data_IF_006301135933
#
_entry.id   IF_006301135933
#
_cell.length_a   1.000
_cell.length_b   1.000
_cell.length_c   1.000
_cell.angle_alpha   90.00
_cell.angle_beta   90.00
_cell.angle_gamma   90.00
#
_symmetry.space_group_name_H-M   'P 1'
#
loop_
_entity.id
_entity.type
_entity.pdbx_description
1 polymer ?
#
# COMPACT_ATOMS: atom_id res chain seq x y z
N UNK A 1 48.99 -19.34 8.12
CA UNK A 1 47.03 -19.75 8.27
C UNK A 1 46.67 -18.12 8.14
N UNK A 2 46.12 -17.56 6.69
CA UNK A 2 45.44 -16.60 6.53
C UNK A 2 44.22 -17.03 7.17
N UNK A 3 43.62 -16.26 8.35
CA UNK A 3 42.02 -15.75 8.38
C UNK A 3 41.54 -15.00 7.61
N UNK A 4 40.93 -15.94 6.39
CA UNK A 4 40.00 -15.03 5.65
C UNK A 4 38.86 -14.34 6.53
N UNK A 5 38.98 -12.53 7.17
CA UNK A 5 37.65 -12.29 7.90
C UNK A 5 36.60 -11.90 6.41
N UNK A 6 35.65 -13.19 7.10
CA UNK A 6 34.03 -12.66 5.62
C UNK A 6 33.81 -11.61 6.03
N UNK A 7 33.61 -10.55 5.03
CA UNK A 7 33.21 -9.43 4.45
C UNK A 7 32.00 -9.36 5.15
N UNK A 8 32.08 -8.75 6.13
CA UNK A 8 30.00 -8.84 7.17
C UNK A 8 29.52 -8.42 5.29
N UNK A 9 28.56 -9.03 5.02
CA UNK A 9 28.10 -9.01 3.72
C UNK A 9 26.68 -7.76 3.98
N UNK A 10 26.88 -7.02 3.18
CA UNK A 10 26.49 -5.51 3.45
C UNK A 10 24.96 -5.96 3.50
N UNK A 11 24.15 -5.63 5.01
CA UNK A 11 22.78 -5.70 4.99
C UNK A 11 21.39 -4.87 3.99
N UNK A 12 20.63 -5.21 3.49
CA UNK A 12 19.80 -4.35 2.92
C UNK A 12 18.75 -3.61 3.35
N UNK A 13 18.63 -2.43 4.25
CA UNK A 13 17.52 -2.24 5.30
C UNK A 13 16.45 -1.55 4.24
N UNK A 14 16.82 -0.65 3.71
CA UNK A 14 15.79 -0.05 2.98
C UNK A 14 15.60 -0.54 1.37
N UNK A 15 13.94 -0.79 1.35
CA UNK A 15 13.91 -0.81 -0.53
C UNK A 15 12.99 0.63 -0.74
N UNK A 16 13.67 0.63 -1.98
CA UNK A 16 12.72 2.11 -2.49
C UNK A 16 12.22 1.43 -3.91
N UNK A 17 11.02 1.67 -3.73
CA UNK A 17 9.99 1.12 -5.28
C UNK A 17 9.91 2.31 -6.16
N UNK A 18 10.34 2.48 -7.26
CA UNK A 18 9.57 3.97 -8.23
C UNK A 18 8.60 3.03 -8.97
N UNK A 19 7.66 4.07 -8.89
CA UNK A 19 6.72 3.78 -10.18
C UNK A 19 6.89 4.23 -11.65
N UNK A 20 5.97 3.10 -12.26
CA UNK A 20 6.24 3.00 -13.61
C UNK A 20 5.50 2.05 -14.32
N UNK A 21 4.50 1.84 -15.12
CA UNK A 21 3.91 1.32 -16.00
C UNK A 21 2.62 1.05 -15.53
N UNK A 22 1.82 -0.15 -16.40
CA UNK A 22 0.69 -0.49 -15.52
C UNK A 22 0.12 -1.79 -14.62
N UNK A 23 1.58 -2.15 -14.41
CA UNK A 23 1.27 -3.00 -12.97
C UNK A 23 2.69 -3.22 -11.83
N UNK A 24 3.47 -2.26 -12.19
CA UNK A 24 4.93 -2.16 -11.22
C UNK A 24 5.37 -3.60 -10.84
N UNK A 25 4.90 -4.63 -11.63
CA UNK A 25 5.13 -6.09 -11.21
C UNK A 25 6.36 -6.32 -11.48
N UNK A 26 7.66 -5.43 -11.98
CA UNK A 26 8.61 -5.58 -12.12
C UNK A 26 10.23 -5.83 -10.84
N UNK A 27 9.35 -5.07 -9.48
CA UNK A 27 9.73 -5.23 -8.34
C UNK A 27 9.64 -6.19 -7.61
N UNK A 28 8.69 -7.12 -7.63
CA UNK A 28 8.51 -8.63 -6.91
C UNK A 28 9.16 -9.49 -7.27
N UNK A 29 10.05 -9.64 -8.06
CA UNK A 29 11.78 -10.42 -8.46
C UNK A 29 12.22 -10.03 -7.79
N UNK A 30 12.67 -8.67 -6.90
CA UNK A 30 13.59 -8.58 -6.31
C UNK A 30 13.21 -9.10 -4.68
N UNK A 31 11.53 -8.43 -4.43
CA UNK A 31 11.20 -9.14 -2.86
C UNK A 31 11.34 -10.69 -2.78
N UNK A 32 10.70 -11.34 -3.73
CA UNK A 32 11.13 -12.65 -3.95
C UNK A 32 12.69 -13.37 -4.29
N UNK A 33 13.49 -12.90 -3.94
CA UNK A 33 14.61 -13.12 -4.47
C UNK A 33 15.45 -12.69 -2.94
N UNK A 34 14.68 -11.55 -1.97
CA UNK A 34 15.37 -11.40 -0.86
C UNK A 34 14.43 -12.37 -0.17
N UNK A 35 13.44 -13.15 -0.07
CA UNK A 35 12.61 -14.09 0.72
C UNK A 35 13.22 -14.86 0.94
N UNK A 36 13.64 -15.46 -0.63
CA UNK A 36 15.06 -16.91 -1.14
C UNK A 36 15.53 -17.23 -0.14
N UNK A 37 16.19 -15.84 -0.28
CA UNK A 37 17.54 -16.16 0.72
C UNK A 37 17.76 -15.63 2.21
N UNK A 38 16.78 -15.44 2.33
CA UNK A 38 16.19 -14.91 4.07
C UNK A 38 16.48 -13.52 4.38
N UNK A 39 17.24 -12.74 3.39
CA UNK A 39 17.63 -11.28 3.71
C UNK A 39 16.64 -10.15 3.78
N UNK A 40 15.36 -10.64 3.45
CA UNK A 40 13.89 -10.12 3.48
C UNK A 40 13.71 -9.25 4.90
N UNK A 41 14.21 -9.76 5.59
CA UNK A 41 14.39 -10.31 7.59
C UNK A 41 14.94 -9.03 8.31
N UNK A 42 15.80 -8.47 7.13
CA UNK A 42 17.33 -7.58 7.66
C UNK A 42 16.25 -6.24 6.65
N UNK A 43 15.20 -6.17 6.07
CA UNK A 43 14.67 -4.98 5.57
C UNK A 43 13.78 -4.59 6.55
N UNK A 44 14.08 -3.58 6.62
CA UNK A 44 12.91 -2.22 8.01
C UNK A 44 12.26 -1.13 7.16
N UNK A 45 12.60 -0.76 6.11
CA UNK A 45 11.93 0.58 5.52
C UNK A 45 12.05 -0.16 4.34
N UNK A 46 10.59 0.15 3.79
CA UNK A 46 9.90 0.07 2.29
C UNK A 46 9.38 1.54 1.91
N UNK A 47 9.23 2.16 0.51
CA UNK A 47 9.73 3.59 0.44
C UNK A 47 9.04 3.58 -1.04
N UNK A 48 8.08 4.25 -1.54
CA UNK A 48 7.44 3.94 -2.76
C UNK A 48 6.74 5.27 -3.31
N UNK A 49 6.55 5.41 -4.49
CA UNK A 49 6.06 6.66 -5.24
C UNK A 49 5.18 5.84 -6.21
N UNK A 50 3.79 6.55 -6.59
CA UNK A 50 2.72 5.64 -7.17
C UNK A 50 2.36 4.40 -7.46
N UNK A 51 2.44 3.54 -8.62
CA UNK A 51 2.75 1.98 -7.86
C UNK A 51 3.88 1.54 -7.20
N UNK A 52 4.73 1.81 -7.33
CA UNK A 52 5.75 1.42 -5.73
C UNK A 52 5.26 1.90 -4.96
N UNK A 53 3.60 2.89 -4.25
CA UNK A 53 3.47 2.84 -3.31
C UNK A 53 2.46 1.95 -2.81
N UNK A 54 1.68 1.47 -3.97
CA UNK A 54 0.74 0.36 -3.63
C UNK A 54 1.81 -1.30 -3.20
N UNK A 55 2.76 -1.55 -3.40
CA UNK A 55 3.64 -2.00 -3.48
C UNK A 55 3.95 -2.42 -2.07
N UNK A 56 4.71 -0.81 -1.56
CA UNK A 56 5.05 -0.34 -0.37
C UNK A 56 4.06 -0.39 0.79
N UNK A 57 3.16 0.00 0.62
CA UNK A 57 1.81 -0.53 1.41
C UNK A 57 1.79 -1.89 1.97
N UNK A 58 1.33 -2.93 0.65
CA UNK A 58 1.47 -3.94 0.92
C UNK A 58 2.71 -4.71 1.62
N UNK A 59 4.03 -4.08 1.30
CA UNK A 59 4.92 -4.73 1.58
C UNK A 59 5.51 -4.65 2.91
N UNK A 60 4.61 -3.28 3.38
CA UNK A 60 4.95 -2.54 5.03
C UNK A 60 4.08 -3.21 5.64
N UNK A 61 2.97 -3.89 5.46
CA UNK A 61 1.66 -4.54 6.04
C UNK A 61 2.34 -5.94 6.02
N UNK A 62 3.65 -6.52 5.65
CA UNK A 62 3.99 -7.81 5.84
C UNK A 62 3.53 -9.00 4.72
N UNK A 63 3.19 -8.31 3.54
CA UNK A 63 2.42 -9.43 2.88
C UNK A 63 3.61 -10.13 2.11
N UNK A 64 3.88 -11.58 1.82
CA UNK A 64 4.94 -11.90 0.79
C UNK A 64 4.89 -11.61 -0.67
N UNK A 65 6.12 -11.75 -1.21
CA UNK A 65 5.91 -11.39 -2.86
C UNK A 65 4.88 -11.73 -3.58
N UNK A 66 4.48 -13.53 -2.97
CA UNK A 66 3.28 -14.25 -3.84
C UNK A 66 1.70 -13.50 -3.53
N UNK A 67 1.87 -13.27 -2.16
CA UNK A 67 0.62 -12.58 -2.14
C UNK A 67 0.30 -11.16 -2.31
N UNK A 68 1.37 -10.06 -3.06
CA UNK A 68 1.99 -9.21 -3.72
C UNK A 68 1.41 -9.04 -4.74
N UNK A 69 1.77 -10.38 -5.32
CA UNK A 69 1.81 -10.99 -7.15
C UNK A 69 0.27 -10.98 -7.12
N UNK A 70 -0.15 -11.75 -6.74
CA UNK A 70 -1.32 -12.33 -6.59
C UNK A 70 -2.69 -11.18 -6.69
N UNK A 71 -2.56 -10.02 -5.83
CA UNK A 71 -3.13 -9.14 -5.27
C UNK A 71 -2.34 -8.43 -6.84
N UNK A 72 -1.55 -7.60 -7.27
CA UNK A 72 -1.34 -6.58 -8.14
C UNK A 72 -1.89 -7.15 -9.79
N UNK A 73 -2.16 -8.69 -9.69
CA UNK A 73 -2.28 -9.23 -10.85
C UNK A 73 -4.06 -9.35 -11.10
N UNK A 74 -4.94 -9.17 -10.07
CA UNK A 74 -5.94 -9.36 -9.56
C UNK A 74 -6.13 -7.32 -10.00
N UNK A 75 -5.79 -7.03 -9.53
CA UNK A 75 -6.27 -5.32 -9.15
C UNK A 75 -6.41 -4.57 -10.97
N UNK A 76 -7.17 -4.18 -11.45
CA UNK A 76 -7.85 -3.39 -12.69
C UNK A 76 -7.55 -2.09 -12.28
N UNK A 77 -6.42 -1.65 -12.80
CA UNK A 77 -6.05 -0.26 -12.37
C UNK A 77 -6.84 0.76 -12.96
N UNK A 78 -7.52 0.09 -13.93
CA UNK A 78 -8.96 1.10 -14.96
C UNK A 78 -10.48 1.30 -14.67
N UNK A 79 -10.42 0.70 -13.48
CA UNK A 79 -11.29 0.69 -12.15
C UNK A 79 -10.67 1.86 -11.50
N UNK A 80 -9.32 2.26 -11.06
CA UNK A 80 -9.39 3.40 -10.48
C UNK A 80 -8.97 4.80 -11.45
N UNK A 81 -8.48 4.59 -12.57
CA UNK A 81 -8.62 5.74 -13.62
C UNK A 81 -9.52 5.85 -14.27
N UNK A 82 -9.62 7.37 -13.85
CA UNK A 82 -10.73 7.64 -14.84
C UNK A 82 -10.76 7.94 -16.42
N UNK A 83 -11.62 7.49 -16.94
CA UNK A 83 -12.48 7.66 -18.48
C UNK A 83 -13.12 8.91 -18.59
N UNK A 84 -12.37 9.82 -19.03
CA UNK A 84 -12.74 11.29 -19.52
C UNK A 84 -14.23 10.69 -20.52
N UNK A 85 -15.25 10.82 -19.56
CA UNK A 85 -16.97 10.84 -21.05
C UNK A 85 -17.76 11.24 -20.03
N UNK A 86 -18.26 12.04 -20.64
CA UNK A 86 -19.66 12.95 -20.68
C UNK A 86 -20.22 12.56 -21.44
N UNK A 87 -21.53 12.25 -20.67
CA UNK A 87 -23.22 11.85 -20.93
C UNK A 87 -23.56 10.38 -21.02
N UNK A 88 -23.18 9.64 -20.53
CA UNK A 88 -23.62 7.96 -21.29
C UNK A 88 -24.00 7.21 -19.38
N UNK A 89 -24.36 8.09 -18.63
CA UNK A 89 -25.00 7.70 -17.34
C UNK A 89 -26.46 6.77 -17.58
N UNK A 90 -26.70 5.71 -18.67
CA UNK A 90 -27.40 5.47 -19.85
C UNK A 90 -26.94 4.15 -20.34
N UNK A 91 -26.26 3.31 -20.44
CA UNK A 91 -26.04 2.75 -21.55
C UNK A 91 -25.68 1.46 -21.15
N UNK A 92 -24.80 1.33 -19.75
CA UNK A 92 -23.83 -0.19 -19.68
C UNK A 92 -24.38 -0.76 -18.09
N UNK A 93 -25.43 -1.80 -18.36
CA UNK A 93 -26.02 -1.91 -16.69
C UNK A 93 -24.76 -2.31 -15.88
N UNK A 94 -24.95 -2.05 -14.72
CA UNK A 94 -23.71 -2.52 -13.56
C UNK A 94 -23.23 -3.84 -13.45
N UNK A 95 -21.82 -4.35 -14.43
CA UNK A 95 -21.39 -5.40 -13.61
C UNK A 95 -20.90 -5.24 -12.42
N UNK A 96 -21.81 -5.72 -11.06
CA UNK A 96 -21.14 -5.94 -9.76
C UNK A 96 -19.80 -6.16 -9.72
N UNK A 97 -18.99 -5.17 -9.85
CA UNK A 97 -17.13 -4.79 -9.15
C UNK A 97 -17.45 -6.36 -8.07
N UNK A 98 -16.93 -7.50 -8.05
CA UNK A 98 -16.11 -8.53 -7.13
C UNK A 98 -15.02 -7.83 -6.80
N UNK A 99 -15.22 -7.05 -5.52
CA UNK A 99 -14.36 -6.31 -5.13
C UNK A 99 -13.23 -7.43 -4.14
N UNK A 100 -13.87 -9.10 -3.72
CA UNK A 100 -13.30 -9.68 -2.41
C UNK A 100 -12.92 -11.10 -3.33
N UNK A 101 -11.76 -11.08 -3.79
CA UNK A 101 -10.76 -12.05 -4.03
C UNK A 101 -9.58 -11.61 -2.54
N UNK A 102 -10.13 -11.45 -1.60
CA UNK A 102 -9.29 -11.56 -0.36
C UNK A 102 -10.14 -13.14 -0.03
N UNK A 103 -9.17 -14.25 -0.26
CA UNK A 103 -9.57 -15.05 0.17
C UNK A 103 -9.06 -16.05 1.62
N UNK A 104 -9.37 -15.21 2.52
CA UNK A 104 -8.76 -15.69 3.41
C UNK A 104 -9.68 -14.87 3.91
N UNK A 105 -10.82 -14.78 4.99
CA UNK A 105 -11.72 -13.64 5.74
C UNK A 105 -11.45 -13.97 6.95
N UNK A 106 -10.68 -15.66 7.37
CA UNK A 106 -11.00 -16.05 8.58
C UNK A 106 -10.26 -15.91 9.71
N UNK A 107 -8.91 -15.33 9.31
CA UNK A 107 -7.89 -14.49 10.06
C UNK A 107 -7.93 -13.29 10.33
N UNK A 108 -9.39 -12.56 9.93
CA UNK A 108 -9.07 -11.18 10.23
C UNK A 108 -10.47 -11.14 11.54
N UNK A 109 -9.73 -10.20 12.45
CA UNK A 109 -10.52 -9.94 13.66
C UNK A 109 -12.03 -9.51 13.48
N UNK A 110 -12.71 -9.87 14.30
CA UNK A 110 -14.44 -10.09 14.19
C UNK A 110 -14.96 -8.25 14.22
N UNK A 111 -14.27 -7.87 15.23
CA UNK A 111 -14.00 -6.18 15.07
C UNK A 111 -13.32 -5.19 13.73
N UNK A 112 -12.59 -5.78 12.82
CA UNK A 112 -11.58 -5.25 11.73
C UNK A 112 -12.88 -5.37 10.69
N UNK A 113 -13.88 -6.71 10.86
CA UNK A 113 -14.60 -7.20 9.78
C UNK A 113 -15.61 -5.96 10.08
N UNK A 114 -16.45 -5.65 11.36
CA UNK A 114 -17.77 -4.79 11.41
C UNK A 114 -17.02 -3.49 10.87
N UNK A 115 -16.24 -3.31 11.59
CA UNK A 115 -15.07 -1.82 10.50
C UNK A 115 -15.31 -1.77 8.97
N UNK A 116 -14.95 -2.78 8.30
CA UNK A 116 -14.66 -3.02 6.95
C UNK A 116 -16.61 -2.86 6.39
N UNK A 117 -17.32 -3.67 7.11
CA UNK A 117 -18.59 -3.57 7.18
C UNK A 117 -19.28 -2.24 6.97
N UNK A 118 -19.01 -1.39 8.22
CA UNK A 118 -19.30 0.16 8.49
C UNK A 118 -19.05 0.76 7.16
N UNK A 119 -17.47 0.69 6.52
CA UNK A 119 -17.21 1.07 5.29
C UNK A 119 -17.83 1.00 4.38
N UNK A 120 -18.47 -0.50 4.23
CA UNK A 120 -18.63 -0.75 2.94
C UNK A 120 -20.12 -0.46 3.12
N UNK A 121 -21.03 0.51 3.85
CA UNK A 121 -22.38 0.19 3.94
C UNK A 121 -22.40 1.90 4.33
N UNK A 122 -21.56 2.68 4.32
CA UNK A 122 -21.71 3.86 4.84
C UNK A 122 -22.06 4.59 3.59
N UNK A 123 -23.60 5.57 3.58
CA UNK A 123 -24.20 6.28 2.57
C UNK A 123 -23.54 7.15 1.50
N UNK A 124 -22.45 7.24 1.94
CA UNK A 124 -21.18 8.22 0.87
C UNK A 124 -20.62 7.65 0.14
N UNK A 125 -20.78 6.28 0.65
CA UNK A 125 -19.43 5.04 -0.45
C UNK A 125 -19.36 5.14 -1.83
N UNK A 126 -19.19 5.50 -2.80
CA UNK A 126 -19.93 5.31 -4.51
C UNK A 126 -20.22 6.42 -5.10
N UNK A 127 -20.25 7.71 -4.35
CA UNK A 127 -20.24 9.11 -4.87
C UNK A 127 -19.60 9.60 -5.91
N UNK A 128 -17.97 9.55 -5.29
CA UNK A 128 -16.62 9.82 -6.03
C UNK A 128 -15.71 8.35 -6.35
N UNK A 129 -15.31 7.89 -6.87
CA UNK A 129 -14.06 7.26 -7.78
C UNK A 129 -13.28 6.95 -7.06
N UNK A 130 -12.23 8.30 -6.39
CA UNK A 130 -11.49 8.06 -5.20
C UNK A 130 -11.48 8.09 -4.33
N UNK A 131 -12.81 7.41 -3.64
CA UNK A 131 -13.06 7.07 -2.58
C UNK A 131 -13.25 5.12 -2.88
N UNK A 132 -13.04 4.86 -3.89
CA UNK A 132 -13.22 3.40 -4.38
C UNK A 132 -11.38 2.88 -4.20
N UNK A 133 -10.29 2.96 -4.33
CA UNK A 133 -9.35 3.31 -4.50
C UNK A 133 -9.23 3.25 -2.43
N UNK A 134 -9.15 4.36 -1.95
CA UNK A 134 -9.38 4.62 -1.08
C UNK A 134 -9.79 3.08 0.04
N UNK A 135 -11.32 2.87 -0.09
CA UNK A 135 -11.51 1.62 -0.05
C UNK A 135 -10.91 0.23 0.05
N UNK A 136 -10.53 -0.02 -0.81
CA UNK A 136 -9.14 -0.55 -1.27
C UNK A 136 -8.39 -1.00 -0.61
N UNK A 137 -7.56 0.23 -0.28
CA UNK A 137 -6.51 0.43 0.64
C UNK A 137 -7.08 0.11 1.87
N UNK A 138 -8.05 1.05 2.44
CA UNK A 138 -8.48 0.55 4.20
C UNK A 138 -8.84 -0.47 4.24
N UNK A 139 -9.64 -1.57 2.88
CA UNK A 139 -9.73 -3.12 3.31
C UNK A 139 -8.65 -3.87 3.72
N UNK A 140 -7.78 -3.58 2.49
CA UNK A 140 -6.01 -4.41 2.56
C UNK A 140 -5.15 -4.01 3.95
N UNK A 141 -5.67 -2.84 4.59
CA UNK A 141 -5.17 -2.38 5.55
C UNK A 141 -5.39 -3.28 7.05
N UNK A 142 -6.63 -3.27 7.17
CA UNK A 142 -7.56 -4.02 8.40
C UNK A 142 -7.50 -5.36 7.73
N UNK A 143 -7.19 -5.76 6.97
CA UNK A 143 -7.24 -7.01 6.91
C UNK A 143 -5.24 -7.92 7.68
N UNK A 144 -4.70 -7.03 7.21
CA UNK A 144 -3.23 -7.27 8.27
C UNK A 144 -3.20 -6.74 9.27
N UNK A 145 -3.82 -5.83 9.67
CA UNK A 145 -4.13 -5.24 11.26
C UNK A 145 -5.04 -4.88 11.68
N UNK A 146 -5.86 -5.20 11.62
CA UNK A 146 -7.52 -4.85 12.36
C UNK A 146 -7.78 -3.37 12.14
N UNK A 147 -7.08 -2.40 11.86
CA UNK A 147 -7.57 -1.31 12.04
C UNK A 147 -7.12 -0.44 10.53
N UNK A 148 -8.15 -0.54 9.69
CA UNK A 148 -8.39 0.28 8.52
C UNK A 148 -7.85 1.83 8.42
N UNK A 149 -7.83 2.55 9.50
CA UNK A 149 -7.05 3.62 9.96
C UNK A 149 -5.85 3.82 10.36
N UNK A 150 -4.90 2.55 10.29
CA UNK A 150 -3.95 2.46 11.07
C UNK A 150 -2.60 3.44 10.53
N UNK A 151 -2.17 4.39 11.28
CA UNK A 151 -1.36 5.63 10.95
C UNK A 151 0.15 4.84 10.48
N UNK A 152 0.67 6.09 10.21
CA UNK A 152 2.46 5.85 10.03
C UNK A 152 3.24 5.49 11.43
N UNK A 153 2.57 6.24 12.53
CA UNK A 153 3.25 5.66 13.73
C UNK A 153 2.81 4.52 14.14
N UNK A 154 1.24 3.90 14.46
CA UNK A 154 0.81 2.88 14.83
C UNK A 154 1.71 1.89 14.11
N UNK A 155 1.88 1.81 13.06
CA UNK A 155 2.46 1.16 11.85
C UNK A 155 3.76 0.91 12.39
N UNK A 156 4.73 1.79 12.71
CA UNK A 156 6.11 2.58 13.38
C UNK A 156 6.34 1.57 14.74
N UNK A 157 5.43 1.97 15.04
CA UNK A 157 5.16 1.11 17.12
C UNK A 157 5.09 -0.47 16.83
N UNK A 158 4.29 -1.11 15.78
CA UNK A 158 4.13 -2.27 15.47
C UNK A 158 5.20 -3.26 14.61
N UNK A 159 6.34 -2.71 13.64
CA UNK A 159 7.26 -2.78 13.24
C UNK A 159 9.11 -2.82 13.93
N UNK A 160 8.83 -2.03 15.39
CA UNK A 160 9.47 -2.00 16.35
C UNK A 160 9.68 -3.13 17.20
N UNK A 161 11.03 -3.77 17.31
CA UNK A 161 11.06 -5.15 17.48
C UNK A 161 11.28 -4.74 19.66
N UNK A 162 10.77 -3.43 19.87
CA UNK A 162 10.74 -2.90 21.79
C UNK A 162 9.51 -2.44 21.66
N UNK A 163 8.68 -2.56 21.16
CA UNK A 163 6.95 -2.46 21.13
C UNK A 163 6.38 -4.11 21.66
N UNK A 164 5.49 -3.82 22.56
CA UNK A 164 4.64 -4.59 23.02
C UNK A 164 3.81 -5.67 21.96
N UNK A 165 3.53 -4.40 20.57
CA UNK A 165 3.03 -4.85 19.70
C UNK A 165 4.02 -5.57 18.85
N UNK A 166 5.11 -5.73 18.96
CA UNK A 166 6.12 -5.97 17.42
C UNK A 166 5.48 -7.50 16.77
N UNK A 167 5.64 -7.02 15.56
CA UNK A 167 4.99 -8.09 14.78
C UNK A 167 6.20 -7.65 13.43
N UNK A 168 7.34 -8.87 13.19
CA UNK A 168 8.58 -8.81 12.32
C UNK A 168 8.21 -8.79 11.16
N UNK A 169 7.21 -9.00 10.62
CA UNK A 169 6.73 -8.88 9.42
C UNK A 169 6.43 -7.50 8.97
N UNK A 170 6.27 -6.46 9.89
CA UNK A 170 5.68 -5.69 9.23
C UNK A 170 7.01 -4.67 9.34
N UNK A 171 7.02 -3.54 8.28
CA UNK A 171 8.09 -2.50 8.07
C UNK A 171 7.81 -1.42 7.87
N UNK A 172 8.35 -0.35 8.21
CA UNK A 172 8.43 1.16 8.08
C UNK A 172 7.85 1.33 6.85
N UNK A 173 7.00 2.52 6.55
CA UNK A 173 6.65 3.00 5.23
C UNK A 173 7.03 4.32 4.90
N UNK A 174 7.31 4.87 3.77
CA UNK A 174 7.65 5.95 3.34
C UNK A 174 7.23 5.88 1.95
N UNK A 175 6.03 7.17 1.48
CA UNK A 175 5.51 7.38 0.25
C UNK A 175 5.51 8.68 0.20
N UNK A 176 5.73 8.99 -1.21
CA UNK A 176 6.10 10.35 -1.90
C UNK A 176 4.43 10.98 -2.61
N UNK A 177 4.38 11.98 -2.29
CA UNK A 177 3.58 12.84 -3.03
C UNK A 177 3.98 14.22 -3.72
N UNK A 178 3.60 14.43 -5.12
CA UNK A 178 3.80 15.56 -5.92
C UNK A 178 2.57 16.34 -5.68
N UNK A 179 3.45 17.82 -4.95
CA UNK A 179 2.57 18.96 -4.98
C UNK A 179 2.49 19.89 -6.00
N UNK A 180 1.80 20.12 -7.04
CA UNK A 180 2.20 20.22 -8.50
C UNK A 180 2.00 21.85 -8.39
N UNK A 181 0.95 22.45 -7.67
CA UNK A 181 0.05 23.63 -7.42
C UNK A 181 -0.13 24.28 -6.47
N UNK A 182 0.24 25.80 -6.10
CA UNK A 182 0.94 27.02 -7.14
C UNK A 182 2.08 26.42 -6.43
N UNK A 183 2.71 26.80 -8.10
CA UNK A 183 4.44 26.97 -7.91
C UNK A 183 5.22 27.41 -7.33
N UNK A 184 6.32 26.94 -6.96
CA UNK A 184 6.97 25.68 -7.62
C UNK A 184 6.16 24.67 -6.85
N UNK A 185 6.73 23.09 -7.68
CA UNK A 185 6.44 22.14 -7.39
C UNK A 185 7.07 21.59 -6.26
N UNK A 186 6.53 20.78 -5.50
CA UNK A 186 7.18 20.30 -3.91
C UNK A 186 6.84 19.03 -3.74
N UNK A 187 7.82 18.17 -3.31
CA UNK A 187 8.13 16.64 -3.43
C UNK A 187 7.38 16.47 -1.80
N UNK A 188 6.78 16.00 -1.41
CA UNK A 188 6.48 15.63 0.41
C UNK A 188 6.61 14.33 0.55
N UNK A 189 7.09 14.06 1.73
CA UNK A 189 6.99 12.91 1.63
C UNK A 189 6.29 12.62 2.96
N UNK A 190 5.70 11.46 3.35
CA UNK A 190 4.97 11.26 4.47
C UNK A 190 5.42 9.61 4.75
N UNK A 191 5.37 9.60 6.31
CA UNK A 191 6.51 8.47 7.05
C UNK A 191 5.71 8.58 8.48
N UNK A 192 6.53 7.96 9.27
CA UNK A 192 5.96 7.98 10.50
C UNK A 192 6.70 9.54 11.32
N UNK A 193 7.94 9.73 10.76
CA UNK A 193 8.90 10.94 11.74
C UNK A 193 8.06 12.33 11.20
N UNK A 194 7.45 12.76 9.93
CA UNK A 194 7.22 14.02 9.45
C UNK A 194 5.31 14.09 9.56
N UNK A 195 4.75 12.47 9.42
CA UNK A 195 3.19 12.87 9.01
C UNK A 195 3.04 11.86 10.25
N UNK A 196 3.17 11.07 11.52
CA UNK A 196 2.93 9.88 12.22
C UNK A 196 1.76 10.21 12.75
N UNK A 197 0.94 10.55 12.36
CA UNK A 197 -0.53 10.34 12.76
C UNK A 197 -1.85 10.81 11.51
N UNK A 198 -0.80 10.73 10.11
CA UNK A 198 -1.51 10.25 8.51
C UNK A 198 -1.70 8.74 8.61
N UNK A 199 -3.47 8.54 8.33
CA UNK A 199 -3.85 7.46 7.91
C UNK A 199 -2.68 6.57 6.68
N UNK A 200 -2.33 5.30 6.36
CA UNK A 200 -1.65 4.98 5.30
C UNK A 200 -2.19 5.63 4.31
N UNK A 201 -3.31 4.66 4.21
CA UNK A 201 -4.46 4.80 2.81
C UNK A 201 -4.51 6.20 2.37
N UNK A 202 -4.52 7.37 3.38
CA UNK A 202 -4.42 8.23 2.78
C UNK A 202 -3.52 8.88 2.29
N UNK A 203 -2.30 8.49 2.49
CA UNK A 203 -1.02 9.02 1.60
C UNK A 203 -0.64 7.88 0.23
N UNK A 204 -1.63 6.92 0.93
CA UNK A 204 -1.10 5.85 -0.71
C UNK A 204 -1.96 6.59 -1.61
N UNK A 205 -3.30 7.23 -1.32
CA UNK A 205 -4.27 8.03 -2.41
C UNK A 205 -3.20 8.73 -3.23
N UNK A 206 -3.08 9.53 -1.74
CA UNK A 206 -2.07 11.00 -2.71
C UNK A 206 -0.97 10.55 -3.47
N UNK A 207 -0.28 9.21 -3.22
CA UNK A 207 1.03 9.03 -4.14
C UNK A 207 0.30 8.42 -5.55
N UNK A 208 -1.04 7.81 -5.61
CA UNK A 208 -1.39 7.61 -6.55
C UNK A 208 -2.43 8.52 -7.39
N UNK A 209 -2.51 9.72 -6.91
CA UNK A 209 -2.98 10.92 -7.20
C UNK A 209 -2.17 11.33 -8.47
N UNK A 210 -2.42 10.45 -9.49
CA UNK A 210 -1.69 11.24 -11.03
C UNK A 210 -2.76 12.24 -11.62
N UNK A 211 -2.09 13.53 -11.54
CA UNK A 211 -2.55 14.90 -12.03
C UNK A 211 -3.58 14.87 -13.42
N UNK A 212 -3.66 13.69 -14.24
CA UNK A 212 -4.41 13.51 -15.25
C UNK A 212 -5.66 12.63 -15.22
N UNK A 213 -5.66 11.75 -13.87
CA UNK A 213 -6.68 10.81 -13.49
C UNK A 213 -7.41 10.92 -12.29
N UNK A 214 -7.32 12.32 -11.76
CA UNK A 214 -8.21 12.56 -10.57
C UNK A 214 -8.33 14.26 -10.52
N UNK A 215 -9.63 14.37 -11.07
CA UNK A 215 -9.71 16.11 -10.62
C UNK A 215 -9.65 16.18 -8.87
N UNK A 216 -8.63 17.03 -8.70
CA UNK A 216 -8.48 17.82 -7.55
C UNK A 216 -9.86 18.45 -7.08
#
# INVERSE_FOLDING_TARGET
MLTIESSEQQRIRKMVFRGGGTKGLEHLGSIEELERNGAWLDVREVWGSSAGGIISMMAGLGMSSAEIKKQMTEINFTDFMDKDTPFWSEALGFKKIDFFNITDLTSIPADAIESIARILNSEDHGLYKGDTFADFAKLLIASHTGNPNITFKELHDAANPNSPIYDPRFKDIMLTGSKIAPLPPELKLFNWKDTPNMPIWLAVRITMSFPAAFKA
#
